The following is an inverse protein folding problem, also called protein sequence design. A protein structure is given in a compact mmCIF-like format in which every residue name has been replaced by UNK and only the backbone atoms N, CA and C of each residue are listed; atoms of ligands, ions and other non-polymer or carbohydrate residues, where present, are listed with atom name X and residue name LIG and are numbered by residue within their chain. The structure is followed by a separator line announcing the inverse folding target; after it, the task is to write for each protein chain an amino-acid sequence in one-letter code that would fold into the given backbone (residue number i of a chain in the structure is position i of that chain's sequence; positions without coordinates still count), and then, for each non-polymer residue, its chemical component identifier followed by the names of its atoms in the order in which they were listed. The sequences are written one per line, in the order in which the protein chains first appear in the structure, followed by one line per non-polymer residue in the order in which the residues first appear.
data_IF_610579506173
#
_entry.id   IF_610579506173
#
_cell.length_a   1.000
_cell.length_b   1.000
_cell.length_c   1.000
_cell.angle_alpha   90.00
_cell.angle_beta   90.00
_cell.angle_gamma   90.00
#
_symmetry.space_group_name_H-M   'P 1'
#
loop_
_entity.id
_entity.type
_entity.pdbx_description
1 polymer ?
#
# COMPACT_ATOMS: atom_id res chain seq x y z
N UNK A 1 -4.37 -10.69 -12.08
CA UNK A 1 -3.22 -10.32 -11.30
C UNK A 1 -3.02 -8.81 -11.70
N UNK A 2 -3.00 -7.76 -10.82
CA UNK A 2 -2.69 -6.74 -11.13
C UNK A 2 -1.57 -6.48 -10.35
N UNK A 3 -0.07 -5.73 -10.82
CA UNK A 3 1.15 -5.89 -10.08
C UNK A 3 1.50 -4.46 -10.15
N UNK A 4 1.02 -3.34 -10.52
CA UNK A 4 1.50 -2.00 -10.69
C UNK A 4 0.62 -1.13 -10.79
N UNK A 5 -0.23 0.02 -10.47
CA UNK A 5 -0.73 0.79 -10.69
C UNK A 5 -0.41 1.39 -12.24
N UNK A 6 -1.13 2.02 -12.69
CA UNK A 6 -1.03 2.90 -14.03
C UNK A 6 -0.71 4.08 -13.93
N UNK A 7 -1.26 5.13 -13.15
CA UNK A 7 -1.24 5.59 -12.33
C UNK A 7 -1.41 6.26 -10.58
N UNK A 8 -1.23 7.34 -10.22
CA UNK A 8 -1.70 7.46 -8.95
C UNK A 8 -1.62 9.03 -8.38
N UNK A 9 -2.43 9.16 -7.70
CA UNK A 9 -2.67 10.91 -6.99
C UNK A 9 -2.82 10.71 -5.55
N UNK A 10 -2.07 11.56 -4.58
CA UNK A 10 -2.35 12.03 -3.85
C UNK A 10 -2.30 13.34 -3.17
N UNK A 11 -3.00 13.16 -2.12
CA UNK A 11 -3.31 14.48 -1.20
C UNK A 11 -3.44 14.67 0.15
N UNK A 12 -2.54 15.48 1.07
CA UNK A 12 -2.46 15.15 2.72
C UNK A 12 -1.34 16.08 3.29
N UNK A 13 -1.04 16.27 3.97
CA UNK A 13 -0.25 16.99 5.18
C UNK A 13 0.28 16.38 6.31
N UNK A 14 1.45 17.52 7.03
CA UNK A 14 1.44 16.82 8.20
C UNK A 14 0.90 17.74 9.29
N UNK A 15 -0.15 17.50 9.79
CA UNK A 15 -0.87 18.50 10.79
C UNK A 15 -0.55 17.69 12.12
N UNK A 16 -0.87 19.22 13.06
CA UNK A 16 -0.73 19.47 14.54
C UNK A 16 0.62 18.84 15.04
N UNK A 17 1.13 18.76 14.51
CA UNK A 17 2.77 18.49 15.18
C UNK A 17 3.43 19.37 14.62
N UNK A 18 5.03 19.82 14.92
CA UNK A 18 5.99 20.82 14.48
C UNK A 18 6.80 19.97 14.79
N UNK A 19 8.00 18.67 13.93
CA UNK A 19 8.48 17.84 14.60
C UNK A 19 9.62 17.72 13.48
N UNK A 20 10.67 16.65 13.63
CA UNK A 20 11.62 16.54 12.52
C UNK A 20 11.03 15.44 10.84
N UNK A 21 9.96 14.88 11.15
CA UNK A 21 8.74 14.10 10.45
C UNK A 21 8.30 14.85 9.17
N UNK A 22 9.11 14.20 8.28
CA UNK A 22 8.74 14.38 6.83
C UNK A 22 7.55 13.81 5.72
N UNK A 23 7.21 13.13 6.66
CA UNK A 23 6.32 12.08 6.02
C UNK A 23 4.87 12.66 6.37
N UNK A 24 3.74 12.84 5.17
CA UNK A 24 2.20 12.78 6.31
C UNK A 24 1.79 12.24 6.98
N UNK A 25 1.36 12.86 8.04
CA UNK A 25 0.30 11.88 8.88
C UNK A 25 -1.02 11.81 8.59
N UNK A 26 -1.33 12.61 7.81
CA UNK A 26 -2.68 12.51 6.93
C UNK A 26 -2.86 12.50 5.52
N UNK A 27 -3.02 11.62 4.86
CA UNK A 27 -2.89 11.31 3.81
C UNK A 27 -4.20 10.68 2.93
N UNK A 28 -4.51 10.78 1.54
CA UNK A 28 -5.52 10.58 0.94
C UNK A 28 -5.05 10.38 -0.57
N UNK A 29 -5.21 8.80 -0.78
CA UNK A 29 -4.39 8.42 -2.63
C UNK A 29 -5.61 7.72 -3.02
N UNK A 30 -4.99 7.91 -4.18
CA UNK A 30 -5.67 6.94 -5.30
C UNK A 30 -5.16 6.15 -6.18
N UNK A 31 -4.25 5.02 -6.63
CA UNK A 31 -4.19 4.27 -6.98
C UNK A 31 -4.89 3.83 -8.20
N UNK A 32 -4.65 3.79 -9.62
CA UNK A 32 -5.73 3.40 -10.19
C UNK A 32 -4.99 2.36 -10.75
N UNK A 33 -5.78 0.99 -11.29
CA UNK A 33 -4.78 -0.22 -12.28
C UNK A 33 -5.57 -0.41 -12.96
N UNK A 34 -4.62 -1.08 -14.40
CA UNK A 34 -5.37 -1.37 -15.36
C UNK A 34 -7.42 -2.67 -15.13
N UNK A 35 -8.06 -2.12 -16.42
CA UNK A 35 -9.47 -2.60 -16.21
C UNK A 35 -10.15 -1.85 -15.02
N UNK A 36 -9.98 -0.59 -15.05
CA UNK A 36 -10.76 0.42 -14.17
C UNK A 36 -11.29 -0.09 -12.70
N UNK A 37 -9.65 -0.79 -12.38
CA UNK A 37 -10.05 -0.94 -10.88
C UNK A 37 -9.22 0.23 -10.14
N UNK A 38 -9.36 0.42 -8.87
CA UNK A 38 -8.59 1.43 -7.80
C UNK A 38 -8.68 1.08 -6.84
N UNK A 39 -7.58 1.65 -6.10
CA UNK A 39 -7.32 1.43 -4.51
C UNK A 39 -7.40 3.06 -3.83
N UNK A 40 -8.23 2.57 -2.93
CA UNK A 40 -8.20 4.18 -2.21
C UNK A 40 -7.34 4.41 -0.82
N UNK A 41 -6.33 4.87 -0.91
CA UNK A 41 -5.30 4.93 0.25
C UNK A 41 -5.72 5.65 0.83
N UNK A 42 -6.31 5.40 2.94
CA UNK A 42 -5.99 6.16 3.38
C UNK A 42 -5.44 5.89 4.38
N UNK A 43 -4.72 6.86 4.98
CA UNK A 43 -3.84 7.31 5.64
C UNK A 43 -4.49 8.09 7.01
N UNK A 44 -4.49 8.00 8.13
CA UNK A 44 -4.32 9.42 9.16
C UNK A 44 -4.21 8.76 11.01
N UNK A 45 -2.93 8.94 11.41
CA UNK A 45 -2.17 9.23 12.68
C UNK A 45 -3.01 10.19 13.39
N UNK A 46 -3.36 11.05 13.10
CA UNK A 46 -4.43 12.23 13.83
C UNK A 46 -5.41 11.95 14.18
N UNK A 47 -5.45 12.17 15.69
CA UNK A 47 -6.36 11.68 16.79
C UNK A 47 -7.00 12.96 16.68
N UNK A 48 -8.65 12.17 16.58
CA UNK A 48 -9.64 13.39 16.61
C UNK A 48 -10.86 12.88 17.73
N UNK A 49 -11.42 13.34 18.54
CA UNK A 49 -12.22 12.95 19.19
C UNK A 49 -14.08 12.31 18.48
N UNK A 50 -14.20 11.27 18.43
CA UNK A 50 -14.98 10.84 17.90
C UNK A 50 -15.19 10.26 16.82
N UNK A 51 -13.53 9.87 16.00
CA UNK A 51 -13.16 8.96 15.24
C UNK A 51 -12.24 8.23 15.89
N UNK A 52 -12.71 7.08 14.95
CA UNK A 52 -12.14 5.43 15.54
C UNK A 52 -10.96 5.33 15.33
N UNK A 53 -9.94 4.98 16.13
CA UNK A 53 -8.94 3.76 14.95
C UNK A 53 -9.08 2.82 14.84
N UNK A 54 -8.95 2.58 13.03
CA UNK A 54 -9.82 1.52 12.65
C UNK A 54 -8.96 1.60 11.31
N UNK A 55 -7.93 -0.04 11.33
CA UNK A 55 -7.30 -0.33 10.16
C UNK A 55 -8.46 -1.34 9.41
N UNK A 56 -9.07 -1.08 8.56
CA UNK A 56 -10.10 -2.73 7.80
C UNK A 56 -9.93 -1.90 6.46
N UNK A 57 -10.29 -3.02 5.71
CA UNK A 57 -10.26 -2.86 4.00
C UNK A 57 -11.68 -3.31 3.82
N UNK A 58 -11.95 -2.55 2.16
CA UNK A 58 -13.18 -2.73 1.85
C UNK A 58 -12.78 -2.98 0.71
N UNK A 59 -14.01 -3.95 0.08
CA UNK A 59 -13.60 -4.39 -1.31
C UNK A 59 -14.83 -4.15 -1.75
N UNK A 60 -15.32 -3.31 -2.91
CA UNK A 60 -15.95 -2.72 -3.70
C UNK A 60 -16.66 -4.01 -5.06
N UNK A 61 -17.65 -4.84 -5.42
CA UNK A 61 -17.85 -5.64 -6.05
C UNK A 61 -18.15 -5.01 -7.13
N UNK A 62 -18.13 -5.71 -8.36
CA UNK A 62 -19.50 -5.40 -9.88
C UNK A 62 -20.39 -5.69 -9.69
N UNK A 63 -21.10 -6.49 -8.49
CA UNK A 63 -22.16 -6.87 -8.42
C UNK A 63 -22.87 -5.68 -7.55
N UNK A 64 -22.26 -5.11 -6.85
CA UNK A 64 -22.49 -3.80 -5.79
C UNK A 64 -22.46 -4.10 -4.51
N UNK A 65 -21.83 -5.61 -4.42
CA UNK A 65 -22.04 -5.89 -3.26
C UNK A 65 -20.42 -5.16 -2.40
N UNK A 66 -20.09 -5.43 -0.94
CA UNK A 66 -19.31 -4.90 -0.59
C UNK A 66 -18.76 -5.86 0.54
N UNK A 67 -17.22 -5.98 0.78
CA UNK A 67 -16.97 -6.90 1.44
C UNK A 67 -15.93 -5.92 2.51
N UNK A 68 -16.20 -6.20 3.71
CA UNK A 68 -15.44 -5.45 4.74
C UNK A 68 -14.89 -6.00 5.79
N UNK A 69 -13.84 -5.76 6.42
CA UNK A 69 -13.07 -6.38 7.27
C UNK A 69 -11.75 -6.11 7.52
N UNK A 70 -11.45 -6.58 8.75
CA UNK A 70 -10.01 -6.53 9.75
C UNK A 70 -9.35 -7.95 9.88
N UNK A 71 -10.27 -8.43 10.99
CA UNK A 71 -9.47 -9.92 11.12
C UNK A 71 -10.46 -11.02 11.08
N UNK A 72 -11.98 -10.75 10.47
CA UNK A 72 -13.02 -11.33 10.09
C UNK A 72 -13.91 -10.43 8.85
N UNK A 73 -14.32 -11.34 7.90
CA UNK A 73 -14.73 -10.95 6.92
C UNK A 73 -16.30 -10.84 6.73
N UNK A 74 -17.25 -9.20 6.30
CA UNK A 74 -18.39 -9.52 6.22
C UNK A 74 -18.56 -9.44 5.25
N UNK A 75 -19.95 -10.12 4.32
CA UNK A 75 -20.14 -9.71 2.86
C UNK A 75 -21.48 -8.92 2.99
N UNK A 76 -21.62 -8.13 2.62
CA UNK A 76 -23.24 -6.93 2.17
C UNK A 76 -23.60 -7.04 0.59
N UNK A 77 -24.69 -7.74 0.10
CA UNK A 77 -25.39 -7.50 -1.08
C UNK A 77 -26.29 -6.37 -1.16
N UNK A 78 -26.31 -6.23 -2.41
CA UNK A 78 -27.30 -4.96 -2.77
C UNK A 78 -28.50 -5.32 -1.76
N UNK A 79 -28.98 -4.12 -1.28
CA UNK A 79 -30.68 -4.27 -0.48
C UNK A 79 -30.35 -5.31 0.82
N UNK A 80 -29.35 -6.13 1.35
CA UNK A 80 -29.60 -6.62 2.03
C UNK A 80 -28.35 -6.96 3.55
N UNK A 81 -28.45 -7.39 4.34
CA UNK A 81 -27.83 -6.82 5.53
C UNK A 81 -26.72 -7.72 5.21
N UNK A 82 -25.57 -7.23 6.17
CA UNK A 82 -24.25 -7.74 6.22
C UNK A 82 -24.11 -9.15 7.02
N UNK A 83 -23.97 -10.31 6.55
CA UNK A 83 -23.47 -11.51 6.49
C UNK A 83 -21.86 -12.26 6.94
N UNK A 84 -21.95 -13.04 7.53
CA UNK A 84 -20.06 -13.08 7.82
C UNK A 84 -20.17 -14.14 6.64
N UNK A 85 -18.93 -13.74 6.11
CA UNK A 85 -17.77 -14.05 4.79
C UNK A 85 -16.86 -15.19 5.51
N UNK A 86 -17.18 -16.72 5.13
CA UNK A 86 -16.53 -17.32 5.01
C UNK A 86 -15.37 -17.85 3.76
N UNK A 87 -14.02 -17.06 3.98
CA UNK A 87 -12.96 -17.18 3.18
C UNK A 87 -12.47 -18.75 3.26
N UNK A 88 -12.57 -19.18 2.53
CA UNK A 88 -11.93 -20.44 2.22
C UNK A 88 -10.48 -19.63 2.38
N UNK A 89 -9.82 -20.26 3.69
CA UNK A 89 -8.37 -20.25 3.29
C UNK A 89 -7.40 -21.01 2.10
N UNK A 90 -6.38 -19.68 1.63
CA UNK A 90 -5.58 -20.53 0.86
C UNK A 90 -4.48 -21.46 1.23
N UNK A 91 -3.74 -22.10 0.60
CA UNK A 91 -3.10 -22.89 1.28
C UNK A 91 -1.79 -21.85 2.09
N UNK A 92 -2.11 -22.10 3.78
CA UNK A 92 -1.42 -21.50 4.24
C UNK A 92 -0.60 -22.72 5.07
N UNK A 93 0.93 -22.14 5.54
CA UNK A 93 1.76 -23.09 5.82
C UNK A 93 2.04 -22.14 7.66
N UNK A 94 1.68 -23.66 8.42
CA UNK A 94 1.42 -23.28 10.21
C UNK A 94 2.40 -22.12 10.17
N UNK A 95 2.32 -21.56 11.82
CA UNK A 95 3.16 -21.32 12.44
C UNK A 95 3.09 -19.44 12.03
N UNK A 96 2.25 -18.55 11.58
CA UNK A 96 2.28 -17.64 11.16
C UNK A 96 3.48 -16.87 10.37
N UNK A 97 3.88 -15.63 10.16
CA UNK A 97 4.83 -15.36 9.57
C UNK A 97 5.71 -15.81 9.65
N UNK A 98 6.65 -15.99 11.15
CA UNK A 98 7.90 -16.52 11.59
C UNK A 98 7.78 -18.27 11.25
N UNK A 99 6.81 -18.80 11.53
CA UNK A 99 6.81 -20.20 11.31
C UNK A 99 6.74 -20.35 9.59
N UNK A 100 6.26 -19.92 8.66
CA UNK A 100 5.64 -20.19 7.36
C UNK A 100 7.83 -19.83 6.95
N UNK A 101 7.97 -18.78 7.12
CA UNK A 101 9.85 -18.28 7.12
C UNK A 101 10.68 -19.44 7.22
N UNK A 102 10.60 -20.08 8.15
CA UNK A 102 11.45 -21.05 8.81
C UNK A 102 11.27 -22.16 7.30
N UNK A 103 9.73 -22.20 7.42
CA UNK A 103 9.86 -23.58 6.40
C UNK A 103 9.97 -23.41 5.54
N UNK A 104 9.76 -22.16 4.33
CA UNK A 104 10.47 -22.07 3.41
C UNK A 104 11.82 -22.34 3.25
N UNK A 105 12.24 -21.64 4.22
CA UNK A 105 13.98 -21.98 4.05
C UNK A 105 14.56 -23.13 4.52
N UNK A 106 13.77 -24.12 5.29
CA UNK A 106 14.46 -25.23 5.47
C UNK A 106 13.73 -26.24 4.33
N UNK A 107 12.57 -25.95 3.41
CA UNK A 107 12.56 -26.68 2.15
C UNK A 107 13.32 -25.72 1.22
N UNK A 108 13.99 -25.10 0.56
CA UNK A 108 14.68 -24.01 0.04
C UNK A 108 13.74 -23.75 -1.11
N UNK A 109 12.28 -24.14 -0.46
CA UNK A 109 10.76 -23.24 -1.43
C UNK A 109 10.42 -21.80 -0.48
N UNK A 110 10.54 -20.83 -1.63
CA UNK A 110 10.04 -19.60 -0.89
C UNK A 110 8.66 -19.36 -0.85
N UNK A 111 7.58 -20.32 -2.20
CA UNK A 111 6.50 -20.24 -2.12
C UNK A 111 5.56 -20.48 -0.53
N UNK A 112 5.92 -21.35 -0.10
CA UNK A 112 5.96 -21.89 1.24
C UNK A 112 5.91 -20.34 2.33
N UNK A 113 6.84 -19.46 2.23
CA UNK A 113 6.41 -18.25 2.66
C UNK A 113 4.67 -17.71 2.74
N UNK A 114 3.93 -17.06 3.83
CA UNK A 114 2.48 -16.88 4.01
C UNK A 114 2.23 -15.17 3.13
N UNK A 115 3.82 -14.79 3.29
CA UNK A 115 3.91 -13.34 2.52
C UNK A 115 4.94 -13.75 1.90
N UNK A 116 5.39 -13.67 0.72
CA UNK A 116 6.18 -13.59 -0.42
C UNK A 116 6.89 -11.95 -0.93
N UNK A 117 8.34 -11.91 -0.72
CA UNK A 117 8.65 -10.76 -1.47
C UNK A 117 8.29 -10.13 -2.47
N UNK A 118 7.94 -10.77 -3.52
CA UNK A 118 7.11 -10.21 -4.53
C UNK A 118 5.63 -9.44 -4.18
N UNK A 119 5.19 -10.16 -3.63
CA UNK A 119 3.61 -9.18 -3.41
C UNK A 119 3.96 -8.44 -3.07
N UNK A 120 4.79 -8.33 -1.47
CA UNK A 120 5.09 -6.83 -0.85
C UNK A 120 5.87 -6.09 -1.41
N UNK A 121 6.27 -6.26 -2.58
CA UNK A 121 7.53 -5.10 -3.32
C UNK A 121 6.08 -4.12 -3.93
N UNK A 122 4.95 -5.21 -4.61
CA UNK A 122 3.60 -4.46 -5.56
C UNK A 122 3.37 -3.74 -4.57
N UNK A 123 2.90 -4.07 -3.22
CA UNK A 123 2.26 -3.38 -2.16
C UNK A 123 3.31 -2.10 -1.94
N UNK A 124 4.68 -2.15 -1.67
CA UNK A 124 5.45 -0.72 -1.33
C UNK A 124 5.37 0.05 -2.61
N UNK A 125 5.35 -0.23 -3.87
CA UNK A 125 5.54 0.28 -5.18
C UNK A 125 4.29 1.10 -5.38
N UNK A 126 3.43 0.31 -4.93
CA UNK A 126 2.19 1.49 -4.83
C UNK A 126 2.41 2.44 -3.89
N UNK A 127 2.35 2.62 -2.53
CA UNK A 127 2.54 3.24 -1.35
C UNK A 127 3.83 4.04 -1.75
N UNK A 128 4.56 4.05 -2.36
CA UNK A 128 6.00 4.64 -2.84
C UNK A 128 5.20 5.68 -4.00
N UNK A 129 4.76 5.07 -4.93
CA UNK A 129 3.72 5.52 -6.38
C UNK A 129 3.18 7.21 -5.17
N UNK A 130 2.27 6.42 -4.48
CA UNK A 130 1.43 7.52 -3.80
C UNK A 130 2.34 8.54 -3.23
N UNK A 131 3.16 8.39 -2.39
CA UNK A 131 4.22 8.87 -1.32
C UNK A 131 4.84 10.10 -2.27
N UNK A 132 4.88 9.42 -3.83
CA UNK A 132 5.56 10.58 -4.45
C UNK A 132 4.98 11.55 -5.18
N UNK A 133 3.93 11.37 -5.50
CA UNK A 133 2.39 12.49 -6.46
C UNK A 133 2.50 13.22 -4.99
N UNK A 134 2.00 12.72 -3.75
CA UNK A 134 1.96 13.56 -2.76
C UNK A 134 3.14 14.93 -2.72
N UNK A 135 4.30 14.54 -3.12
CA UNK A 135 5.63 15.30 -2.37
C UNK A 135 5.85 16.36 -3.85
N UNK A 136 5.39 15.51 -4.87
CA UNK A 136 5.06 15.98 -6.37
C UNK A 136 3.96 17.25 -6.33
N UNK A 137 2.83 17.12 -5.42
CA UNK A 137 1.60 17.54 -5.75
C UNK A 137 0.77 17.92 -6.88
N UNK A 138 1.21 16.77 -7.17
CA UNK A 138 0.40 16.16 -9.21
C UNK A 138 0.54 14.63 -8.99
N UNK A 139 -0.86 14.73 -10.15
CA UNK A 139 -0.70 13.14 -10.67
C UNK A 139 0.75 12.33 -11.17
N UNK A 140 0.62 11.47 -10.80
CA UNK A 140 1.81 10.38 -11.22
C UNK A 140 1.54 9.33 -12.51
N UNK A 141 1.75 9.44 -13.74
CA UNK A 141 1.60 8.05 -14.32
C UNK A 141 2.65 7.34 -14.05
N UNK A 142 2.63 5.81 -13.77
CA UNK A 142 3.29 5.03 -14.61
C UNK A 142 3.20 3.75 -15.09
N UNK A 143 4.65 3.49 -15.99
CA UNK A 143 4.73 2.31 -16.72
C UNK A 143 5.14 1.33 -16.35
N UNK A 144 4.99 0.18 -16.01
CA UNK A 144 5.39 -0.80 -15.50
C UNK A 144 6.65 -1.36 -15.95
N UNK A 145 6.31 -1.91 -17.56
CA UNK A 145 7.06 -2.31 -18.40
C UNK A 145 8.49 -1.41 -18.74
N UNK A 146 8.25 -0.33 -18.85
CA UNK A 146 9.59 0.83 -18.65
C UNK A 146 10.08 1.55 -17.55
N UNK A 147 9.31 0.93 -16.43
CA UNK A 147 9.53 1.69 -14.99
C UNK A 147 9.87 2.85 -15.18
N UNK A 148 8.88 3.65 -15.86
CA UNK A 148 9.16 5.12 -15.90
C UNK A 148 7.40 5.64 -15.74
N UNK A 149 7.49 7.23 -15.56
CA UNK A 149 6.70 7.82 -15.39
C UNK A 149 6.53 8.73 -16.62
N UNK A 150 6.07 8.30 -17.67
CA UNK A 150 5.89 8.94 -18.87
C UNK A 150 6.95 9.91 -19.42
N UNK A 151 6.47 11.73 -19.33
CA UNK A 151 7.09 12.48 -19.79
C UNK A 151 7.07 12.86 -18.36
N UNK A 152 7.22 12.53 -17.02
CA UNK A 152 6.88 13.36 -15.66
C UNK A 152 8.70 13.18 -15.37
N UNK A 153 9.33 13.91 -15.58
CA UNK A 153 10.78 13.89 -15.68
C UNK A 153 10.90 13.73 -14.04
N UNK A 154 10.54 15.11 -12.93
CA UNK A 154 10.53 15.77 -11.98
C UNK A 154 10.11 14.22 -11.10
N UNK A 155 9.23 13.29 -11.21
CA UNK A 155 8.62 12.01 -10.51
C UNK A 155 9.73 11.42 -10.74
N UNK A 156 10.57 10.89 -12.24
CA UNK A 156 11.34 9.66 -12.14
C UNK A 156 12.70 10.11 -11.18
N UNK A 157 13.20 11.61 -11.21
CA UNK A 157 14.35 11.95 -10.38
C UNK A 157 13.97 11.70 -9.22
N UNK A 158 12.73 12.12 -8.71
CA UNK A 158 12.48 11.88 -7.34
C UNK A 158 12.36 10.26 -6.54
N UNK A 159 11.98 9.76 -7.76
CA UNK A 159 12.17 8.25 -7.26
C UNK A 159 13.18 7.54 -7.42
N UNK A 160 14.08 7.93 -8.16
CA UNK A 160 15.39 7.63 -7.83
C UNK A 160 16.40 7.89 -7.03
N UNK A 161 16.17 9.26 -6.68
CA UNK A 161 16.77 10.28 -5.22
C UNK A 161 16.18 8.80 -3.72
N UNK A 162 15.09 9.03 -4.01
CA UNK A 162 14.45 8.00 -3.09
C UNK A 162 15.03 6.30 -2.90
N UNK A 163 15.05 5.64 -4.51
CA UNK A 163 15.66 4.56 -4.61
C UNK A 163 17.18 4.96 -4.02
N UNK A 164 17.69 5.76 -4.52
CA UNK A 164 19.17 6.19 -4.13
C UNK A 164 19.59 5.42 -1.90
N UNK A 165 18.56 6.58 -1.96
CA UNK A 165 18.56 7.26 -0.14
C UNK A 165 18.16 5.71 0.71
N UNK A 166 17.14 4.30 -0.19
CA UNK A 166 16.76 3.19 0.33
C UNK A 166 18.23 2.50 0.05
N UNK A 167 18.96 2.48 -0.79
CA UNK A 167 20.08 1.24 -1.51
C UNK A 167 21.02 1.45 -0.16
N UNK A 168 21.65 2.98 -0.18
CA UNK A 168 22.61 3.49 0.81
C UNK A 168 22.57 3.27 2.07
N UNK A 169 21.25 2.25 2.56
CA UNK A 169 20.94 2.25 4.04
C UNK A 169 21.19 4.13 4.40
N UNK A 170 19.81 4.00 5.42
CA UNK A 170 19.49 5.28 6.17
C UNK A 170 21.17 6.19 7.06
N UNK A 171 22.23 6.69 6.35
CA UNK A 171 23.00 7.05 6.80
C UNK A 171 22.50 8.45 7.03
N UNK A 172 22.37 8.87 8.29
CA UNK A 172 22.19 10.38 8.39
C UNK A 172 23.40 10.94 7.84
N UNK A 173 22.69 11.85 7.29
CA UNK A 173 24.09 12.50 6.87
C UNK A 173 24.75 13.44 7.65
N UNK A 174 26.17 13.35 7.63
CA UNK A 174 27.07 12.99 8.40
C UNK A 174 27.59 14.86 9.34
N UNK A 175 26.68 15.62 8.13
CA UNK A 175 26.76 16.81 8.48
C UNK A 175 25.95 17.32 9.42
N UNK A 176 24.89 16.53 10.21
CA UNK A 176 24.11 16.64 11.22
C UNK A 176 23.92 15.52 12.18
N UNK A 177 25.32 15.28 12.44
CA UNK A 177 25.23 14.42 13.96
C UNK A 177 26.14 15.40 14.85
#
# INVERSE_FOLDING_TARGET
DQSHPVRVMAIGGRFQWDDQGETPNTMFGIAEYPNEQYVLFNVRNVNYKGYKHQVFNEYYLEDGSVITGENKYKIRHPGKKAEDLVIQPGKVTPGGNWGSFISAVRAGDPNMANGNALDAHYGCVMGHLINNSYRLGKQVPFNEKAVSFGDNKDAAEHFLKLHEIMQGGVGIPKDKA
#
